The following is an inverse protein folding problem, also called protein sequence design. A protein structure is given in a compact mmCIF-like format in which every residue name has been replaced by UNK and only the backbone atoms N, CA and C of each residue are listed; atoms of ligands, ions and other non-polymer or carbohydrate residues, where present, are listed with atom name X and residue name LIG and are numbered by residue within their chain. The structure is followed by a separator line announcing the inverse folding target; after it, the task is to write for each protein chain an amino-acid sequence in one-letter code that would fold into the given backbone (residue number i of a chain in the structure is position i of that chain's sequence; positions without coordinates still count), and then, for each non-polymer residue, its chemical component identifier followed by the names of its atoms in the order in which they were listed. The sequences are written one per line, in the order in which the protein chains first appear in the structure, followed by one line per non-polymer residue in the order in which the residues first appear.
data_IF_809932047669
#
_entry.id   IF_809932047669
#
_cell.length_a   1.000
_cell.length_b   1.000
_cell.length_c   1.000
_cell.angle_alpha   90.00
_cell.angle_beta   90.00
_cell.angle_gamma   90.00
#
_symmetry.space_group_name_H-M   'P 1'
#
loop_
_entity.id
_entity.type
_entity.pdbx_description
1 polymer ?
#
# COMPACT_ATOMS: atom_id res chain seq x y z
N UNK A 1 38.78 -26.09 31.82
CA UNK A 1 37.73 -25.10 31.55
C UNK A 1 37.29 -25.03 30.11
N UNK A 2 36.39 -25.32 29.78
CA UNK A 2 35.61 -25.09 28.28
C UNK A 2 35.67 -23.94 27.95
N UNK A 3 36.00 -23.21 27.22
CA UNK A 3 35.76 -21.78 26.78
C UNK A 3 35.01 -22.08 25.42
N UNK A 4 33.86 -21.15 25.93
CA UNK A 4 32.99 -21.20 24.52
C UNK A 4 33.28 -20.42 23.87
N UNK A 5 33.35 -21.06 22.63
CA UNK A 5 33.57 -19.53 21.16
C UNK A 5 32.76 -18.62 20.96
N UNK A 6 32.79 -17.79 21.07
CA UNK A 6 31.50 -16.84 20.97
C UNK A 6 31.61 -16.71 18.96
N UNK A 7 29.90 -16.70 18.18
CA UNK A 7 30.14 -16.88 17.27
C UNK A 7 30.84 -15.73 16.84
N UNK A 8 31.79 -15.70 15.64
CA UNK A 8 32.07 -14.50 14.68
C UNK A 8 31.10 -13.76 14.34
N UNK A 9 31.15 -12.68 14.41
CA UNK A 9 30.22 -11.59 13.80
C UNK A 9 29.60 -11.85 12.30
N UNK A 10 28.21 -11.99 12.40
CA UNK A 10 28.10 -12.40 10.91
C UNK A 10 28.56 -11.18 9.88
N UNK A 11 28.91 -11.30 8.42
CA UNK A 11 29.22 -10.76 7.61
C UNK A 11 27.60 -10.20 7.11
N UNK A 12 28.16 -9.04 7.09
CA UNK A 12 26.46 -7.35 6.56
C UNK A 12 26.20 -7.86 5.59
N UNK A 13 26.09 -8.65 4.50
CA UNK A 13 25.34 -9.84 3.23
C UNK A 13 25.73 -10.81 3.77
N UNK A 14 24.46 -11.53 4.00
CA UNK A 14 24.64 -13.06 3.67
C UNK A 14 25.15 -13.53 2.45
N UNK A 15 25.99 -14.70 2.92
CA UNK A 15 26.54 -15.84 1.55
C UNK A 15 25.50 -16.60 1.15
N UNK A 16 24.96 -17.09 2.22
CA UNK A 16 23.95 -18.07 1.76
C UNK A 16 22.31 -18.04 2.47
N UNK A 17 21.38 -18.02 2.38
CA UNK A 17 19.50 -18.16 3.34
C UNK A 17 19.34 -19.01 3.61
N UNK A 18 18.92 -19.49 4.69
CA UNK A 18 18.40 -20.73 4.75
C UNK A 18 16.33 -20.09 5.09
N UNK A 19 15.44 -20.63 4.28
CA UNK A 19 14.25 -19.99 3.74
C UNK A 19 13.51 -21.61 4.93
N UNK A 20 13.47 -21.78 5.42
CA UNK A 20 12.15 -22.87 6.17
C UNK A 20 11.13 -22.78 5.95
N UNK A 21 10.44 -23.89 5.45
CA UNK A 21 8.92 -23.81 4.99
C UNK A 21 8.16 -25.46 4.81
N UNK A 22 7.08 -25.03 4.88
CA UNK A 22 6.23 -26.45 4.98
C UNK A 22 6.47 -27.49 3.30
N UNK A 23 6.45 -26.57 2.30
CA UNK A 23 7.24 -27.36 1.47
C UNK A 23 9.36 -28.15 1.65
N UNK A 24 9.31 -27.95 2.55
CA UNK A 24 11.46 -28.14 2.73
C UNK A 24 12.16 -27.07 2.77
N UNK A 25 12.91 -27.09 3.22
CA UNK A 25 14.12 -25.80 3.24
C UNK A 25 14.65 -25.38 1.77
N UNK A 26 14.55 -24.03 1.34
CA UNK A 26 15.39 -23.66 0.29
C UNK A 26 16.72 -22.99 0.79
N UNK A 27 17.33 -23.56 0.06
CA UNK A 27 19.00 -22.55 0.28
C UNK A 27 19.17 -22.13 -0.43
N UNK A 28 19.06 -20.73 -0.56
CA UNK A 28 19.17 -19.06 -1.39
C UNK A 28 20.56 -19.30 -1.47
N UNK A 29 21.52 -19.37 -2.63
CA UNK A 29 22.65 -18.76 -2.78
C UNK A 29 22.52 -17.34 -2.68
N UNK A 30 22.36 -16.47 -1.64
CA UNK A 30 22.32 -15.05 -1.98
C UNK A 30 23.27 -14.34 -3.01
N UNK A 31 24.81 -14.55 -2.21
CA UNK A 31 25.87 -14.03 -2.78
C UNK A 31 26.27 -14.34 -4.22
N UNK A 32 25.54 -15.43 -4.61
CA UNK A 32 26.14 -15.87 -6.15
C UNK A 32 24.66 -14.62 -6.78
N UNK A 33 23.51 -14.71 -6.47
CA UNK A 33 22.27 -13.59 -7.07
C UNK A 33 22.74 -12.15 -6.57
N UNK A 34 23.08 -11.90 -5.56
CA UNK A 34 23.63 -10.61 -5.40
C UNK A 34 24.78 -9.87 -6.28
N UNK A 35 25.95 -11.18 -5.99
CA UNK A 35 27.82 -10.30 -6.69
C UNK A 35 27.99 -11.07 -7.65
N UNK A 36 27.42 -12.72 -7.91
CA UNK A 36 28.32 -13.48 -9.33
C UNK A 36 27.11 -13.07 -10.70
N UNK A 37 25.83 -13.04 -10.36
CA UNK A 37 25.13 -12.45 -11.58
C UNK A 37 24.70 -11.35 -11.39
N UNK A 38 25.33 -10.27 -10.18
CA UNK A 38 25.07 -8.92 -10.31
C UNK A 38 23.88 -8.69 -10.37
N UNK A 39 22.67 -9.23 -9.65
CA UNK A 39 21.33 -8.60 -9.67
C UNK A 39 21.35 -7.48 -8.79
N UNK A 40 20.73 -6.33 -8.48
CA UNK A 40 20.80 -5.34 -7.90
C UNK A 40 19.95 -5.31 -7.16
N UNK A 41 20.19 -5.01 -5.60
CA UNK A 41 19.55 -5.72 -4.30
C UNK A 41 18.20 -5.00 -4.76
N UNK A 42 17.80 -4.01 -5.03
CA UNK A 42 16.07 -3.75 -5.13
C UNK A 42 15.36 -4.10 -5.68
N UNK A 43 15.55 -5.21 -6.66
CA UNK A 43 15.28 -6.19 -7.83
C UNK A 43 14.45 -7.17 -7.13
N UNK A 44 15.20 -7.59 -5.29
CA UNK A 44 14.62 -8.34 -4.70
C UNK A 44 13.94 -8.03 -3.61
N UNK A 45 14.58 -6.69 -2.90
CA UNK A 45 14.38 -5.77 -1.91
C UNK A 45 13.59 -5.18 -2.44
N UNK A 46 12.48 -4.75 -2.55
CA UNK A 46 11.73 -4.08 -3.41
C UNK A 46 10.99 -3.12 -2.66
N UNK A 47 11.15 -2.90 -1.19
CA UNK A 47 10.86 -2.12 -0.24
C UNK A 47 11.43 -0.67 -0.36
N UNK A 48 12.61 -0.64 -1.43
CA UNK A 48 13.19 0.19 -1.58
C UNK A 48 13.12 0.51 -3.10
N UNK A 49 13.55 1.87 -3.63
CA UNK A 49 14.04 2.13 -5.27
C UNK A 49 14.91 2.33 -5.17
N UNK A 50 16.07 2.12 -3.78
CA UNK A 50 17.11 2.68 -4.07
C UNK A 50 18.04 1.60 -3.29
N UNK A 51 19.19 0.90 -3.94
CA UNK A 51 20.02 -0.25 -3.07
C UNK A 51 20.12 0.82 -1.55
N UNK A 52 20.25 -0.74 -0.40
CA UNK A 52 20.38 -0.55 0.74
C UNK A 52 21.06 -1.96 1.48
N UNK A 53 21.66 -1.82 2.57
CA UNK A 53 22.49 -2.92 2.95
C UNK A 53 21.39 -3.50 4.58
N UNK A 54 20.98 -2.34 5.05
CA UNK A 54 19.84 -2.84 6.06
C UNK A 54 18.34 -3.19 5.40
N UNK A 55 18.36 -4.08 4.54
CA UNK A 55 17.44 -4.38 3.90
C UNK A 55 16.29 -5.09 5.02
N UNK A 56 14.60 -5.25 4.33
CA UNK A 56 13.97 -6.32 4.94
C UNK A 56 13.61 -7.49 4.73
N UNK A 57 13.08 -8.02 5.55
CA UNK A 57 13.34 -9.61 5.31
C UNK A 57 11.49 -9.38 4.92
N UNK A 58 11.20 -10.74 3.77
CA UNK A 58 10.21 -10.77 3.24
C UNK A 58 8.98 -10.78 3.99
N UNK A 59 9.16 -11.44 4.98
CA UNK A 59 7.92 -11.74 6.20
C UNK A 59 7.56 -10.74 6.92
N UNK A 60 8.25 -9.34 6.89
CA UNK A 60 7.87 -8.57 7.57
C UNK A 60 6.91 -7.75 7.04
N UNK A 61 6.20 -8.09 5.71
CA UNK A 61 5.34 -8.20 5.23
C UNK A 61 4.27 -8.92 4.11
N UNK A 62 4.91 -9.79 3.82
CA UNK A 62 4.95 -11.01 3.22
C UNK A 62 4.25 -12.63 4.24
N UNK A 63 3.00 -12.64 4.73
CA UNK A 63 2.21 -13.48 5.54
C UNK A 63 2.33 -12.88 6.52
N UNK A 64 2.50 -11.78 7.04
CA UNK A 64 2.31 -11.02 7.90
C UNK A 64 0.32 -11.05 8.64
N UNK A 65 0.41 -10.71 9.64
CA UNK A 65 -1.27 -11.15 10.36
C UNK A 65 -1.65 -9.20 10.38
N UNK A 66 -2.65 -8.68 9.67
CA UNK A 66 -2.44 -7.70 9.68
C UNK A 66 -3.59 -7.26 10.70
N UNK A 67 -3.19 -7.69 11.87
CA UNK A 67 -4.83 -7.47 13.04
C UNK A 67 -3.97 -6.07 13.69
N UNK A 68 -4.95 -5.79 15.13
CA UNK A 68 -4.56 -4.98 15.55
C UNK A 68 -3.18 -4.70 16.08
N UNK A 69 -2.45 -5.70 16.51
CA UNK A 69 -1.06 -5.72 17.25
C UNK A 69 -0.07 -5.55 15.97
N UNK A 70 -0.45 -5.86 14.91
CA UNK A 70 0.45 -5.03 13.69
C UNK A 70 0.15 -4.07 13.67
N UNK A 71 -0.67 -3.09 13.60
CA UNK A 71 -1.39 -2.09 13.50
C UNK A 71 -0.55 -1.30 14.20
N UNK A 72 -0.49 -1.74 15.55
CA UNK A 72 -0.07 -0.75 16.83
C UNK A 72 1.77 -0.82 16.82
N UNK A 73 2.08 -1.85 16.58
CA UNK A 73 3.70 -2.09 16.65
C UNK A 73 4.59 -2.19 14.86
N UNK A 74 3.91 -2.16 13.61
CA UNK A 74 5.09 -2.69 12.62
C UNK A 74 5.70 -1.49 12.30
N UNK A 75 4.95 0.19 12.63
CA UNK A 75 5.93 1.22 12.57
C UNK A 75 7.55 0.76 13.27
N UNK A 76 7.57 0.26 14.04
CA UNK A 76 8.80 -0.20 15.19
C UNK A 76 9.29 -0.86 14.76
N UNK A 77 9.00 -1.78 14.03
CA UNK A 77 9.44 -3.19 13.09
C UNK A 77 10.33 -2.55 11.63
N UNK A 78 10.26 -1.31 10.93
CA UNK A 78 10.42 -1.29 10.05
C UNK A 78 11.98 -0.60 9.88
N UNK A 79 12.77 -0.59 8.95
CA UNK A 79 14.58 -0.45 9.51
C UNK A 79 14.37 1.59 9.29
N UNK A 80 13.50 1.60 7.77
CA UNK A 80 13.16 3.44 7.73
C UNK A 80 11.70 3.28 6.88
N UNK A 81 11.76 4.58 6.24
CA UNK A 81 10.74 4.80 5.57
C UNK A 81 10.58 4.60 3.92
N UNK A 82 10.98 4.18 3.36
CA UNK A 82 10.81 3.79 1.82
C UNK A 82 9.86 2.17 2.10
N UNK A 83 10.19 1.59 3.30
CA UNK A 83 9.49 0.21 3.41
C UNK A 83 7.98 0.87 4.01
N UNK A 84 7.54 1.92 3.96
CA UNK A 84 6.17 2.75 4.67
C UNK A 84 5.52 3.18 3.18
N UNK A 85 6.12 3.95 1.95
CA UNK A 85 5.48 3.95 0.99
C UNK A 85 5.83 2.30 -0.17
N UNK A 86 5.97 1.66 0.35
CA UNK A 86 5.17 -0.01 -0.10
C UNK A 86 4.34 0.08 0.06
N UNK A 87 3.66 -0.23 1.55
CA UNK A 87 2.33 -0.65 1.74
C UNK A 87 1.08 0.94 1.23
N UNK A 88 1.63 2.09 2.08
CA UNK A 88 1.16 3.44 2.08
C UNK A 88 1.39 3.51 0.36
N UNK A 89 1.27 2.68 -0.38
CA UNK A 89 1.75 3.73 -1.69
C UNK A 89 1.09 4.60 -2.44
N UNK A 90 0.20 5.40 -1.98
CA UNK A 90 -0.55 6.23 -2.37
C UNK A 90 -1.47 7.37 -1.80
N UNK A 91 -1.44 8.67 -1.79
CA UNK A 91 -2.02 9.46 -1.45
C UNK A 91 -3.00 10.35 -1.72
N UNK A 92 -4.17 10.88 -1.54
CA UNK A 92 -5.30 11.86 -2.01
C UNK A 92 -4.85 13.10 -1.80
N UNK A 93 -4.96 14.09 -2.85
CA UNK A 93 -5.38 15.47 -2.45
C UNK A 93 -6.35 15.80 -3.20
N UNK A 94 -7.11 17.27 -2.99
CA UNK A 94 -8.33 17.69 -3.33
C UNK A 94 -7.68 17.98 -4.94
N UNK A 95 -8.47 17.44 -5.39
CA UNK A 95 -8.90 18.56 -7.12
C UNK A 95 -9.72 19.41 -7.89
N UNK A 96 -9.09 20.05 -8.35
CA UNK A 96 -10.29 21.76 -8.98
C UNK A 96 -11.10 20.39 -9.91
N UNK A 97 -12.63 20.12 -9.54
CA UNK A 97 -13.78 19.07 -10.06
C UNK A 97 -14.37 20.43 -11.17
N UNK A 98 -14.48 21.71 -10.92
CA UNK A 98 -14.51 22.32 -11.43
C UNK A 98 -16.19 23.27 -11.20
N UNK A 99 -16.38 24.45 -10.29
CA UNK A 99 -17.79 24.42 -9.79
C UNK A 99 -18.20 25.14 -10.61
N UNK A 100 -17.51 26.28 -11.00
CA UNK A 100 -17.64 26.86 -12.53
C UNK A 100 -18.59 26.30 -13.89
N UNK A 101 -18.26 25.16 -14.01
CA UNK A 101 -18.35 24.41 -15.28
C UNK A 101 -19.68 23.93 -15.20
N UNK A 102 -20.01 23.38 -13.68
CA UNK A 102 -21.03 22.38 -13.38
C UNK A 102 -22.10 23.74 -13.19
N UNK A 103 -22.12 25.09 -12.94
CA UNK A 103 -23.17 26.01 -13.04
C UNK A 103 -23.49 26.65 -14.19
N UNK A 104 -22.12 26.91 -14.82
CA UNK A 104 -22.61 27.80 -15.96
C UNK A 104 -22.40 26.78 -17.50
N UNK A 105 -21.56 26.19 -17.87
CA UNK A 105 -21.71 25.16 -18.82
C UNK A 105 -22.51 24.18 -18.97
N UNK A 106 -22.84 23.51 -17.80
CA UNK A 106 -23.96 22.54 -17.56
C UNK A 106 -25.44 22.74 -16.90
N UNK A 107 -25.25 24.00 -16.46
CA UNK A 107 -26.41 24.67 -15.99
C UNK A 107 -26.99 23.91 -14.68
N UNK A 108 -26.03 23.66 -13.88
CA UNK A 108 -26.67 22.42 -12.77
C UNK A 108 -27.36 23.61 -12.06
N UNK A 109 -28.79 23.68 -11.53
CA UNK A 109 -28.81 23.78 -10.14
C UNK A 109 -28.09 24.42 -8.89
N UNK A 110 -27.64 25.40 -8.57
CA UNK A 110 -26.77 25.43 -7.00
C UNK A 110 -27.68 24.08 -6.11
N UNK A 111 -28.61 24.00 -5.95
CA UNK A 111 -28.58 22.77 -4.63
C UNK A 111 -28.90 21.64 -5.00
N UNK A 112 -28.77 21.58 -6.23
CA UNK A 112 -27.96 19.75 -6.88
C UNK A 112 -27.37 19.31 -6.27
N UNK A 113 -25.96 19.91 -6.03
CA UNK A 113 -25.37 20.01 -5.20
C UNK A 113 -25.01 20.31 -3.71
N UNK A 114 -25.83 21.31 -2.95
CA UNK A 114 -26.04 22.02 -1.83
C UNK A 114 -27.25 21.58 -1.65
N UNK A 115 -27.56 21.82 -0.06
CA UNK A 115 -29.14 21.22 0.23
C UNK A 115 -30.05 22.23 -0.14
N UNK A 116 -31.14 21.54 -0.40
CA UNK A 116 -32.34 21.53 -0.85
C UNK A 116 -33.18 22.31 -0.11
N UNK A 117 -32.80 22.09 1.58
CA UNK A 117 -33.53 22.54 2.48
C UNK A 117 -32.61 23.66 3.03
N UNK A 118 -33.67 24.82 2.92
CA UNK A 118 -33.17 26.36 3.41
C UNK A 118 -33.26 26.83 4.77
N UNK A 119 -33.62 25.40 6.00
CA UNK A 119 -33.17 25.49 7.07
C UNK A 119 -31.58 25.08 7.28
N UNK A 120 -30.74 24.20 6.75
CA UNK A 120 -29.88 23.56 7.15
C UNK A 120 -28.42 24.87 6.35
N UNK A 121 -29.10 25.44 5.28
CA UNK A 121 -27.98 26.73 5.02
C UNK A 121 -28.89 27.52 4.14
N UNK A 122 -29.30 28.74 4.49
CA UNK A 122 -30.13 29.57 3.73
C UNK A 122 -29.37 30.13 2.48
N UNK A 123 -28.26 29.99 2.27
CA UNK A 123 -27.68 30.21 0.56
C UNK A 123 -26.29 29.48 0.76
N UNK A 124 -26.22 28.58 -0.52
CA UNK A 124 -25.22 27.66 -0.69
C UNK A 124 -24.09 28.30 -0.38
N UNK A 125 -23.15 27.05 0.82
CA UNK A 125 -21.95 27.58 1.89
C UNK A 125 -21.15 26.46 1.65
N UNK A 126 -19.77 26.51 2.38
CA UNK A 126 -19.06 25.82 2.33
C UNK A 126 -19.05 24.62 3.15
N UNK A 127 -19.19 23.69 2.27
CA UNK A 127 -19.76 22.06 3.04
C UNK A 127 -18.88 22.09 4.75
N UNK A 128 -17.46 22.65 4.89
CA UNK A 128 -16.37 22.29 5.58
C UNK A 128 -16.42 22.97 6.74
N UNK A 129 -17.85 24.19 6.71
CA UNK A 129 -17.65 25.10 7.75
C UNK A 129 -18.92 24.14 8.88
N UNK A 130 -19.53 23.27 8.45
CA UNK A 130 -20.44 22.55 8.97
C UNK A 130 -20.18 20.96 9.65
N UNK A 131 -19.82 20.06 8.26
CA UNK A 131 -19.20 18.93 8.17
C UNK A 131 -17.74 18.84 8.51
N UNK A 132 -17.24 18.21 9.79
CA UNK A 132 -16.07 17.76 9.86
C UNK A 132 -15.03 16.82 9.25
N UNK A 133 -13.68 17.15 8.93
CA UNK A 133 -12.75 16.58 8.08
C UNK A 133 -12.89 14.96 8.33
N UNK A 134 -12.50 14.24 7.57
CA UNK A 134 -12.01 12.67 7.75
C UNK A 134 -12.18 12.15 6.29
N UNK A 135 -11.62 10.69 6.55
CA UNK A 135 -11.64 9.62 5.89
C UNK A 135 -13.04 9.37 5.31
N UNK A 136 -13.46 8.87 4.17
CA UNK A 136 -15.24 8.00 3.86
C UNK A 136 -15.09 7.03 4.78
N UNK A 137 -16.20 7.31 5.88
CA UNK A 137 -16.44 6.00 6.96
C UNK A 137 -17.42 5.00 5.90
N UNK A 138 -17.79 5.31 5.05
CA UNK A 138 -19.70 4.61 4.20
C UNK A 138 -20.67 4.22 5.65
N UNK A 139 -20.39 4.98 6.66
CA UNK A 139 -21.34 4.81 8.17
C UNK A 139 -21.97 6.11 7.51
N UNK A 140 -23.41 5.31 8.34
CA UNK A 140 -24.32 6.40 8.18
C UNK A 140 -24.28 7.45 9.45
N UNK A 141 -24.59 8.51 9.33
CA UNK A 141 -23.96 10.07 10.73
C UNK A 141 -25.23 9.43 11.75
N UNK A 142 -24.61 9.93 12.75
CA UNK A 142 -25.47 9.74 14.24
C UNK A 142 -26.69 10.61 13.53
N UNK A 143 -27.37 10.20 14.33
CA UNK A 143 -28.79 11.05 14.18
C UNK A 143 -29.23 12.56 14.67
N UNK A 144 -29.04 13.79 14.40
CA UNK A 144 -29.17 15.26 14.65
C UNK A 144 -27.59 15.17 14.33
N UNK A 145 -26.69 14.54 13.38
CA UNK A 145 -25.45 15.06 13.58
C UNK A 145 -25.12 14.94 12.21
N UNK A 146 -24.14 15.97 11.45
CA UNK A 146 -23.88 15.82 9.73
C UNK A 146 -22.81 14.93 10.00
N UNK A 147 -22.61 14.14 8.88
CA UNK A 147 -21.80 13.29 8.47
C UNK A 147 -20.33 13.95 8.30
N UNK A 148 -19.41 13.42 8.24
CA UNK A 148 -17.93 14.26 7.90
C UNK A 148 -18.18 14.21 6.41
N UNK A 149 -17.08 15.60 6.30
CA UNK A 149 -16.73 16.04 4.87
C UNK A 149 -16.86 15.14 3.45
N UNK A 150 -15.70 14.18 3.57
CA UNK A 150 -15.66 13.41 2.73
C UNK A 150 -16.73 11.97 2.51
N UNK A 151 -17.69 11.52 3.80
CA UNK A 151 -19.14 11.25 3.10
C UNK A 151 -20.26 12.00 2.33
N UNK A 152 -20.10 13.43 3.13
CA UNK A 152 -20.96 14.05 2.59
C UNK A 152 -20.84 14.83 1.11
N UNK A 153 -19.79 14.73 0.89
CA UNK A 153 -19.22 15.08 -0.71
C UNK A 153 -19.72 13.75 -1.71
N UNK A 154 -19.06 12.90 -0.86
CA UNK A 154 -19.31 11.85 -1.96
C UNK A 154 -20.72 11.15 -2.19
N UNK A 155 -21.78 11.48 -1.20
CA UNK A 155 -23.44 11.23 -1.06
C UNK A 155 -23.61 12.21 -2.07
N UNK A 156 -23.46 13.56 -2.47
CA UNK A 156 -23.90 14.35 -3.80
C UNK A 156 -23.22 14.08 -4.90
N UNK A 157 -21.79 13.75 -4.84
CA UNK A 157 -21.01 13.51 -6.54
C UNK A 157 -21.97 12.28 -6.57
N UNK A 158 -22.22 11.15 -6.22
CA UNK A 158 -22.41 9.81 -6.46
C UNK A 158 -23.69 9.98 -7.18
N UNK A 159 -24.20 10.46 -7.15
CA UNK A 159 -26.04 10.75 -7.87
C UNK A 159 -25.92 11.27 -9.49
N UNK A 160 -24.83 12.22 -9.61
CA UNK A 160 -24.63 11.81 -10.64
C UNK A 160 -23.37 11.65 -11.62
N UNK A 161 -22.30 10.85 -10.99
CA UNK A 161 -21.40 10.30 -11.13
C UNK A 161 -21.24 9.08 -10.41
N UNK A 162 -22.45 8.17 -10.63
CA UNK A 162 -22.56 6.54 -10.13
C UNK A 162 -21.06 5.70 -11.22
N UNK A 163 -20.99 5.79 -12.64
CA UNK A 163 -20.10 5.41 -12.57
C UNK A 163 -18.17 5.06 -12.52
N UNK A 164 -18.16 6.92 -12.35
CA UNK A 164 -16.86 7.01 -11.33
C UNK A 164 -16.84 6.50 -10.14
N UNK A 165 -17.82 6.40 -9.28
CA UNK A 165 -18.08 5.75 -7.93
C UNK A 165 -17.82 3.88 -8.26
N UNK A 166 -18.51 3.82 -9.23
CA UNK A 166 -18.39 1.99 -9.66
C UNK A 166 -16.95 1.57 -10.36
N UNK A 167 -16.58 2.63 -10.43
CA UNK A 167 -14.79 2.32 -10.84
C UNK A 167 -13.78 2.36 -9.65
N UNK A 168 -14.60 2.11 -8.91
CA UNK A 168 -13.75 2.62 -7.62
C UNK A 168 -12.38 3.02 -7.23
N UNK A 169 -11.26 2.50 -7.15
CA UNK A 169 -10.09 3.13 -6.67
C UNK A 169 -9.69 3.57 -8.17
N UNK A 170 -10.05 3.00 -9.74
CA UNK A 170 -9.87 3.93 -10.46
C UNK A 170 -10.26 5.44 -10.74
N UNK A 171 -11.64 5.22 -10.03
CA UNK A 171 -12.34 6.20 -10.53
C UNK A 171 -11.76 7.54 -9.53
N UNK A 172 -11.05 7.14 -8.17
CA UNK A 172 -10.77 8.30 -7.56
C UNK A 172 -10.02 9.59 -8.04
N UNK A 173 -9.16 9.57 -9.30
CA UNK A 173 -8.42 10.00 -9.85
C UNK A 173 -9.50 10.83 -10.86
N UNK A 174 -10.41 10.58 -11.07
CA UNK A 174 -11.53 11.85 -11.71
C UNK A 174 -11.46 13.05 -10.49
N UNK A 175 -11.61 13.01 -9.10
CA UNK A 175 -12.13 13.69 -8.33
C UNK A 175 -11.10 14.21 -7.16
N UNK A 176 -10.18 13.31 -6.97
CA UNK A 176 -8.93 13.26 -5.95
C UNK A 176 -7.69 13.55 -7.21
N UNK A 177 -6.34 14.14 -6.90
CA UNK A 177 -4.98 13.95 -7.16
C UNK A 177 -4.35 12.90 -6.95
N UNK A 178 -3.94 11.83 -7.48
CA UNK A 178 -3.36 10.77 -6.60
C UNK A 178 -1.85 11.14 -6.78
N UNK A 179 -0.82 10.69 -5.77
CA UNK A 179 0.38 11.14 -5.43
C UNK A 179 0.95 9.80 -4.84
N UNK A 180 1.93 9.22 -5.92
CA UNK A 180 2.51 8.20 -5.47
C UNK A 180 3.39 8.21 -4.63
N UNK A 181 3.42 7.94 -3.32
CA UNK A 181 4.24 8.06 -1.93
C UNK A 181 5.75 8.16 -2.12
N UNK A 182 5.69 6.65 -3.34
CA UNK A 182 7.31 6.61 -3.57
C UNK A 182 8.03 7.80 -4.68
N UNK A 183 7.41 8.88 -5.27
CA UNK A 183 8.05 9.57 -5.91
C UNK A 183 8.44 10.91 -4.92
N UNK A 184 7.70 11.07 -4.13
CA UNK A 184 8.12 11.74 -3.08
C UNK A 184 9.11 11.29 -2.06
N UNK A 185 9.31 9.63 -2.24
CA UNK A 185 11.07 8.73 -1.74
C UNK A 185 12.00 9.25 -2.86
N UNK A 186 12.61 10.13 -3.57
CA UNK A 186 13.74 9.94 -2.83
C UNK A 186 13.88 12.01 -2.39
N UNK A 187 12.65 12.41 -2.64
CA UNK A 187 13.26 14.34 -1.85
C UNK A 187 13.17 14.40 -0.68
N UNK A 188 12.54 13.89 -0.13
CA UNK A 188 11.89 14.59 1.37
C UNK A 188 12.78 13.71 2.39
N UNK A 189 13.15 12.33 1.99
CA UNK A 189 13.87 11.40 3.50
C UNK A 189 12.64 10.56 3.88
N UNK A 190 12.35 11.01 5.02
CA UNK A 190 11.24 10.86 6.35
C UNK A 190 10.18 10.95 5.56
N UNK A 191 9.07 9.77 4.71
CA UNK A 191 7.80 10.24 4.76
C UNK A 191 7.11 10.09 5.95
N UNK A 192 6.06 11.38 5.67
CA UNK A 192 5.21 11.84 6.75
C UNK A 192 3.80 11.39 6.22
N UNK A 193 3.53 10.24 6.39
CA UNK A 193 2.09 9.63 5.82
C UNK A 193 1.12 10.13 6.52
N UNK A 194 -0.10 11.22 5.43
CA UNK A 194 -1.56 10.84 6.00
C UNK A 194 -2.17 10.47 6.51
N UNK A 195 -2.84 10.27 7.48
CA UNK A 195 -3.55 9.24 8.84
C UNK A 195 -4.83 8.95 7.95
N UNK A 196 -5.59 10.08 7.35
CA UNK A 196 -6.54 9.69 6.93
C UNK A 196 -6.52 8.90 5.58
N UNK A 197 -5.24 8.32 5.00
CA UNK A 197 -5.58 7.46 3.87
C UNK A 197 -4.75 6.18 4.33
N UNK A 198 -3.98 6.33 5.31
CA UNK A 198 -3.40 4.93 6.28
C UNK A 198 -4.04 3.75 6.15
N UNK A 199 -5.11 3.57 6.28
CA UNK A 199 -6.29 2.56 5.88
C UNK A 199 -6.48 1.84 4.62
N UNK A 200 -6.05 0.17 4.26
CA UNK A 200 -5.90 0.29 3.11
C UNK A 200 -7.60 0.20 2.40
N UNK A 201 -8.33 0.10 3.31
CA UNK A 201 -9.83 -0.13 3.19
C UNK A 201 -10.32 1.29 2.71
N UNK A 202 -10.17 2.52 2.52
CA UNK A 202 -10.38 3.48 2.52
C UNK A 202 -10.03 3.48 0.55
N UNK A 203 -9.31 2.67 0.27
CA UNK A 203 -9.04 2.35 -2.12
C UNK A 203 -9.22 1.32 -1.98
N UNK A 204 -8.91 0.13 -1.26
CA UNK A 204 -8.95 -1.07 -1.57
C UNK A 204 -10.29 -1.95 -1.66
N UNK A 205 -11.37 -1.15 -0.31
CA UNK A 205 -12.40 -2.22 0.43
C UNK A 205 -11.72 -3.14 1.00
N UNK A 206 -12.37 -3.78 1.77
CA UNK A 206 -12.31 -5.26 2.28
C UNK A 206 -12.45 -6.78 1.51
N UNK A 207 -11.46 -7.29 2.06
CA UNK A 207 -10.17 -7.27 2.55
C UNK A 207 -9.67 -7.01 1.78
N UNK A 208 -8.81 -5.62 1.94
CA UNK A 208 -8.00 -4.96 1.83
C UNK A 208 -6.52 -5.61 1.55
N UNK A 209 -5.86 -6.20 2.97
CA UNK A 209 -4.68 -6.84 3.18
C UNK A 209 -4.55 -8.41 2.46
N UNK A 210 -5.78 -8.89 1.65
CA UNK A 210 -5.24 -9.99 0.63
C UNK A 210 -4.64 -9.78 -0.76
N UNK A 211 -4.33 -8.10 -0.95
CA UNK A 211 -3.66 -7.85 -1.89
C UNK A 211 -2.23 -7.96 -1.51
N UNK A 212 -1.96 -8.04 -0.46
CA UNK A 212 -0.46 -8.36 -0.08
C UNK A 212 -0.17 -9.99 -0.10
N UNK A 213 0.41 -10.30 -1.10
CA UNK A 213 0.64 -11.98 -1.15
C UNK A 213 1.42 -13.01 0.18
N UNK A 214 0.98 -13.88 0.14
CA UNK A 214 1.39 -14.60 1.30
C UNK A 214 2.82 -15.05 1.04
N UNK A 215 3.44 -15.50 2.04
CA UNK A 215 5.09 -15.93 2.03
C UNK A 215 5.07 -16.37 1.21
N UNK A 216 4.57 -17.91 0.92
CA UNK A 216 4.89 -19.03 -0.02
C UNK A 216 4.44 -18.01 -1.24
N UNK A 217 3.31 -17.65 -2.09
CA UNK A 217 3.22 -17.16 -3.20
C UNK A 217 4.34 -15.63 -3.43
N UNK A 218 4.61 -15.02 -2.13
CA UNK A 218 5.84 -14.15 -2.79
C UNK A 218 7.13 -14.23 -3.58
N UNK A 219 7.74 -15.71 -2.29
CA UNK A 219 8.88 -15.81 -2.74
C UNK A 219 8.31 -16.34 -4.61
N UNK A 220 7.59 -17.81 -4.42
CA UNK A 220 7.38 -18.34 -5.85
C UNK A 220 7.45 -17.15 -7.16
N UNK A 221 6.74 -16.61 -6.63
CA UNK A 221 6.52 -15.09 -7.78
C UNK A 221 7.49 -14.16 -8.09
N UNK A 222 8.48 -14.49 -7.36
CA UNK A 222 9.67 -13.32 -7.20
C UNK A 222 11.03 -14.23 -7.66
N UNK A 223 10.91 -15.48 -7.23
CA UNK A 223 12.19 -16.25 -7.72
C UNK A 223 12.04 -17.47 -9.10
N UNK A 224 10.64 -17.78 -9.25
CA UNK A 224 10.18 -18.06 -10.55
C UNK A 224 9.88 -17.50 -11.62
N UNK A 225 9.56 -16.28 -11.13
CA UNK A 225 9.01 -14.91 -11.74
C UNK A 225 10.51 -14.53 -13.00
N UNK A 226 11.59 -14.74 -11.97
CA UNK A 226 12.91 -13.77 -12.51
C UNK A 226 13.05 -15.15 -13.73
N UNK A 227 13.12 -16.06 -13.15
CA UNK A 227 13.67 -17.74 -13.78
C UNK A 227 13.07 -17.93 -15.30
N UNK A 228 12.11 -17.82 -14.73
CA UNK A 228 11.28 -17.78 -16.54
C UNK A 228 11.04 -16.97 -17.64
N UNK A 229 11.23 -15.29 -16.66
CA UNK A 229 11.42 -14.23 -17.48
C UNK A 229 12.95 -14.27 -18.85
N UNK A 230 14.19 -14.53 -17.62
CA UNK A 230 15.64 -15.47 -18.14
C UNK A 230 15.52 -16.68 -18.54
N UNK A 231 14.43 -17.07 -19.04
CA UNK A 231 14.59 -18.70 -19.17
C UNK A 231 16.17 -19.09 -18.41
N UNK A 232 16.21 -19.27 -17.22
CA UNK A 232 17.48 -19.70 -16.48
C UNK A 232 17.44 -19.84 -15.09
N UNK A 233 17.53 -21.04 -14.61
CA UNK A 233 17.00 -21.87 -13.42
C UNK A 233 15.54 -22.29 -13.51
N UNK A 234 15.36 -23.04 -12.32
CA UNK A 234 13.72 -23.48 -12.33
C UNK A 234 12.79 -22.39 -12.01
N UNK A 235 11.73 -22.62 -12.78
CA UNK A 235 10.22 -22.23 -12.61
C UNK A 235 9.10 -23.12 -13.43
N UNK A 236 9.52 -24.08 -13.89
CA UNK A 236 8.54 -25.13 -13.81
C UNK A 236 7.85 -25.78 -12.25
N UNK A 237 6.78 -26.39 -12.44
CA UNK A 237 5.39 -27.22 -11.57
C UNK A 237 6.35 -28.47 -11.64
N UNK A 238 7.04 -29.11 -12.21
CA UNK A 238 7.85 -30.41 -11.92
C UNK A 238 9.44 -30.12 -11.28
N UNK A 239 9.74 -29.20 -10.73
CA UNK A 239 11.09 -28.54 -10.95
C UNK A 239 11.22 -28.25 -9.34
N UNK A 240 10.28 -28.65 -7.96
CA UNK A 240 10.07 -28.31 -7.00
C UNK A 240 11.38 -28.77 -6.58
N UNK A 241 12.08 -30.03 -6.49
CA UNK A 241 13.16 -30.31 -6.08
C UNK A 241 14.73 -29.38 -6.26
N UNK A 242 14.55 -29.00 -7.19
CA UNK A 242 15.58 -27.75 -7.62
C UNK A 242 15.52 -26.94 -6.49
N UNK A 243 14.63 -26.53 -5.93
CA UNK A 243 14.56 -25.09 -4.83
C UNK A 243 14.68 -25.59 -3.57
N UNK A 244 13.63 -26.56 -3.85
CA UNK A 244 13.57 -27.41 -1.81
C UNK A 244 14.18 -28.62 -1.74
N UNK A 245 15.03 -28.35 -0.73
CA UNK A 245 15.85 -29.32 -0.31
C UNK A 245 15.02 -30.29 0.28
N UNK A 246 14.77 -31.68 -0.51
CA UNK A 246 14.09 -32.78 0.20
C UNK A 246 13.93 -33.20 1.82
N UNK A 247 13.23 -33.24 2.55
CA UNK A 247 12.85 -33.78 4.00
C UNK A 247 13.63 -34.88 4.00
#
# INVERSE_FOLDING_TARGET
MVGYVLPLPHEAVPQRVLLDNAGGPVVLQHAEHAFQQKIPCEKCHHESPVRRENVQRCESCHGAAFDAAFRKNHMAAFNDNASCATCHHYELAAKKWGHKRHQEEYGVDCRECHHKNTEIEAEPQNCADCHDSGAPTGKKAEEGTPPNLADAVHARCVTCHEEMFAAKAKGCAQCHSQTAVRDILPKEGLVKLNPMFTNCAVCHGLPAEKLIPGRMDAYHKLCMGCHEKLKKGPYGKEQCAQCHTSK
#
